data_IF_193103069167
#
_entry.id   IF_193103069167
#
_cell.length_a   1.000
_cell.length_b   1.000
_cell.length_c   1.000
_cell.angle_alpha   90.00
_cell.angle_beta   90.00
_cell.angle_gamma   90.00
#
_symmetry.space_group_name_H-M   'P 1'
#
loop_
_entity.id
_entity.type
_entity.pdbx_description
1 polymer ?
#
# COMPACT_ATOMS: atom_id res chain seq x y z
N UNK A 1 -57.67 15.49 35.58
CA UNK A 1 -56.29 14.61 35.68
C UNK A 1 -56.14 14.44 34.51
N UNK A 2 -55.33 15.40 33.99
CA UNK A 2 -55.30 14.68 32.08
C UNK A 2 -53.59 13.33 32.25
N UNK A 3 -53.71 11.97 31.79
CA UNK A 3 -52.80 11.61 31.53
C UNK A 3 -52.27 11.48 30.26
N UNK A 4 -50.78 12.04 30.19
CA UNK A 4 -50.09 11.51 28.93
C UNK A 4 -48.54 11.76 29.81
N UNK A 5 -47.30 11.37 29.42
CA UNK A 5 -47.21 10.29 28.53
C UNK A 5 -45.94 9.45 29.02
N UNK A 6 -45.81 8.06 29.11
CA UNK A 6 -44.39 7.50 28.87
C UNK A 6 -43.48 7.68 27.77
N UNK A 7 -42.20 8.68 27.95
CA UNK A 7 -41.51 9.52 26.81
C UNK A 7 -40.05 8.75 27.42
N UNK A 8 -39.92 7.29 27.38
CA UNK A 8 -38.42 6.45 27.70
C UNK A 8 -38.47 5.90 26.06
N UNK A 9 -38.38 6.59 25.56
CA UNK A 9 -38.08 6.04 23.80
C UNK A 9 -36.57 5.92 24.01
N UNK A 10 -36.30 4.42 23.36
CA UNK A 10 -34.83 3.87 22.58
C UNK A 10 -34.21 4.49 22.07
N UNK A 11 -33.28 4.85 22.98
CA UNK A 11 -31.94 5.75 22.15
C UNK A 11 -30.66 4.53 22.64
N UNK A 12 -30.42 3.47 21.56
CA UNK A 12 -29.41 1.96 21.39
C UNK A 12 -30.12 1.54 20.22
N UNK A 13 -29.60 2.32 19.56
CA UNK A 13 -29.20 1.95 17.83
C UNK A 13 -28.47 3.29 17.26
N UNK A 14 -27.53 3.18 17.66
CA UNK A 14 -26.24 3.66 16.83
C UNK A 14 -24.54 3.47 16.77
N UNK A 15 -24.71 1.88 17.54
CA UNK A 15 -23.37 1.31 17.43
C UNK A 15 -22.98 0.83 16.17
N UNK A 16 -24.09 0.44 15.36
CA UNK A 16 -23.97 -0.47 14.11
C UNK A 16 -22.94 0.75 12.75
N UNK A 17 -22.64 1.73 13.01
CA UNK A 17 -22.47 2.91 11.74
C UNK A 17 -20.87 2.77 12.26
N UNK A 18 -19.69 2.13 11.92
CA UNK A 18 -18.50 3.09 11.26
C UNK A 18 -17.70 1.26 10.78
N UNK A 19 -18.46 0.16 10.95
CA UNK A 19 -16.76 -0.73 10.93
C UNK A 19 -17.90 -2.03 10.33
N UNK A 20 -18.57 -1.87 9.18
CA UNK A 20 -19.24 -2.72 8.07
C UNK A 20 -18.07 -3.05 6.89
N UNK A 21 -16.90 -3.03 7.08
CA UNK A 21 -15.99 -3.11 5.94
C UNK A 21 -15.70 -4.76 5.95
N UNK A 22 -16.16 -5.47 4.67
CA UNK A 22 -15.74 -7.03 4.51
C UNK A 22 -14.14 -7.04 4.77
N UNK A 23 -14.41 -7.77 5.78
CA UNK A 23 -13.49 -8.68 5.63
C UNK A 23 -12.08 -8.96 4.67
N UNK A 24 -11.12 -7.79 5.32
CA UNK A 24 -10.04 -7.41 4.34
C UNK A 24 -9.73 -9.10 4.15
N UNK A 25 -9.11 -9.08 2.70
CA UNK A 25 -8.23 -11.21 2.83
C UNK A 25 -6.77 -10.39 2.93
N UNK A 26 -5.98 -11.57 3.74
CA UNK A 26 -5.26 -11.30 4.17
C UNK A 26 -3.85 -10.93 3.50
N UNK A 27 -3.12 -9.33 3.64
CA UNK A 27 -2.29 -9.33 2.73
C UNK A 27 -1.14 -10.72 2.38
N UNK A 28 -1.04 -10.82 0.85
CA UNK A 28 -0.12 -11.59 0.84
C UNK A 28 1.14 -11.50 1.68
N UNK A 29 2.26 -12.68 1.51
CA UNK A 29 3.17 -12.90 1.79
C UNK A 29 4.52 -11.91 1.32
N UNK A 30 5.41 -11.35 1.48
CA UNK A 30 6.40 -10.64 0.81
C UNK A 30 7.52 -11.25 0.21
N UNK A 31 7.26 -12.16 -0.78
CA UNK A 31 8.46 -12.71 -1.27
C UNK A 31 8.33 -12.46 -2.73
N UNK A 32 9.59 -12.58 -3.48
CA UNK A 32 9.93 -12.77 -4.91
C UNK A 32 9.10 -12.75 -5.97
N UNK A 33 8.17 -13.78 -5.63
CA UNK A 33 6.96 -14.14 -6.68
C UNK A 33 5.56 -13.52 -6.70
N UNK A 34 5.69 -13.01 -4.98
CA UNK A 34 4.67 -11.63 -4.94
C UNK A 34 5.09 -10.38 -5.24
N UNK A 35 5.83 -10.26 -5.26
CA UNK A 35 6.46 -8.52 -5.26
C UNK A 35 6.91 -8.37 -6.95
N UNK A 36 6.05 -9.20 -7.87
CA UNK A 36 6.10 -8.82 -9.20
C UNK A 36 5.09 -7.98 -9.51
N UNK A 37 5.12 -7.01 -10.17
CA UNK A 37 4.12 -5.85 -11.02
C UNK A 37 3.06 -6.66 -10.93
N UNK A 38 3.02 -7.82 -11.33
CA UNK A 38 1.68 -8.48 -12.00
C UNK A 38 0.86 -8.71 -10.87
N UNK A 39 1.37 -9.86 -9.73
CA UNK A 39 1.12 -10.42 -8.24
C UNK A 39 0.43 -9.01 -7.99
N UNK A 40 1.29 -7.71 -7.79
CA UNK A 40 0.60 -6.58 -7.19
C UNK A 40 -0.54 -5.55 -7.66
N UNK A 41 -0.69 -5.78 -9.48
CA UNK A 41 -1.64 -5.18 -10.32
C UNK A 41 -3.08 -5.82 -9.50
N UNK A 42 -2.37 -7.39 -9.15
CA UNK A 42 -4.36 -8.29 -8.44
C UNK A 42 -4.79 -8.09 -7.37
N UNK A 43 -4.14 -7.16 -6.54
CA UNK A 43 -4.54 -7.15 -4.92
C UNK A 43 -5.41 -5.93 -5.27
N UNK A 44 -6.76 -6.54 -4.84
CA UNK A 44 -8.02 -5.32 -5.24
C UNK A 44 -8.13 -4.02 -4.74
N UNK A 45 -7.91 -3.76 -3.00
CA UNK A 45 -8.13 -3.43 -2.08
C UNK A 45 -6.86 -2.58 -1.90
N UNK A 46 -7.28 -1.29 -2.46
CA UNK A 46 -6.36 -0.23 -2.72
C UNK A 46 -5.28 0.10 -1.40
N UNK A 47 -5.74 -0.16 0.05
CA UNK A 47 -4.70 0.29 0.75
C UNK A 47 -3.83 -1.26 1.32
N UNK A 48 -4.40 -2.30 0.91
CA UNK A 48 -3.87 -3.17 1.02
C UNK A 48 -2.25 -3.51 -0.02
N UNK A 49 -3.02 -3.31 -1.37
CA UNK A 49 -2.40 -2.58 -2.31
C UNK A 49 -0.72 -2.14 -2.42
N UNK A 50 -1.38 -0.42 -1.60
CA UNK A 50 -0.35 0.58 -1.41
C UNK A 50 0.62 -0.23 -0.16
N UNK A 51 0.23 -1.09 1.24
CA UNK A 51 0.82 -1.14 1.98
C UNK A 51 1.89 -2.12 1.36
N UNK A 52 1.08 -3.77 1.00
CA UNK A 52 2.62 -4.18 0.10
C UNK A 52 3.32 -4.02 -0.41
N UNK A 53 2.85 -3.14 -1.99
CA UNK A 53 4.12 -2.97 -2.73
C UNK A 53 4.81 -1.12 -1.84
N UNK A 54 4.75 -0.90 -0.91
CA UNK A 54 5.88 0.03 -0.25
C UNK A 54 6.46 -1.07 0.81
N UNK A 55 5.87 -2.41 0.98
CA UNK A 55 6.83 -3.71 1.56
C UNK A 55 7.84 -4.10 0.63
N UNK A 56 7.52 -4.56 -0.68
CA UNK A 56 8.13 -4.99 -1.57
C UNK A 56 9.69 -3.96 -1.93
N UNK A 57 9.57 -2.85 -1.84
CA UNK A 57 10.24 -1.72 -2.63
C UNK A 57 11.22 -1.50 -1.77
N UNK A 58 11.25 -2.21 0.01
CA UNK A 58 11.91 -1.99 0.76
C UNK A 58 13.15 -3.42 1.08
N UNK A 59 12.12 -4.16 0.59
CA UNK A 59 13.31 -5.48 0.29
C UNK A 59 14.87 -5.40 0.09
N UNK A 60 15.73 -6.17 0.84
CA UNK A 60 17.15 -5.67 0.41
C UNK A 60 17.14 -6.52 -0.82
N UNK A 61 18.35 -6.25 -1.89
CA UNK A 61 19.09 -6.65 -2.60
C UNK A 61 18.64 -7.75 -2.93
N UNK A 62 19.17 -8.55 -1.64
CA UNK A 62 19.81 -10.18 -1.68
C UNK A 62 18.45 -10.90 -1.59
N UNK A 63 17.11 -9.99 -1.32
CA UNK A 63 15.80 -10.76 -1.35
C UNK A 63 15.10 -10.11 -2.90
N UNK A 64 15.88 -9.58 -3.49
CA UNK A 64 15.00 -9.45 -4.88
C UNK A 64 14.74 -8.04 -4.82
N UNK A 65 15.11 -7.30 -3.93
CA UNK A 65 15.33 -5.36 -3.98
C UNK A 65 15.48 -5.07 -5.03
N UNK A 66 16.00 -3.36 -4.86
CA UNK A 66 16.37 -2.85 -6.24
C UNK A 66 17.77 -2.53 -5.72
N UNK A 67 19.01 -3.79 -6.51
CA UNK A 67 20.27 -3.55 -6.28
C UNK A 67 21.12 -1.76 -6.13
N UNK A 68 21.86 -1.30 -5.01
CA UNK A 68 22.85 -0.23 -5.78
C UNK A 68 23.35 -0.76 -7.57
N UNK A 69 22.81 0.96 -7.88
CA UNK A 69 23.63 0.77 -9.34
C UNK A 69 25.32 1.29 -9.27
N UNK A 70 25.82 0.46 -10.29
CA UNK A 70 27.44 0.57 -9.67
C UNK A 70 27.90 2.04 -10.12
N UNK A 71 27.26 2.92 -10.86
CA UNK A 71 27.93 4.31 -10.87
C UNK A 71 26.23 4.99 -10.27
N UNK A 72 26.12 5.52 -9.35
CA UNK A 72 24.81 6.34 -8.60
C UNK A 72 25.25 7.61 -9.46
N UNK A 73 24.54 8.62 -9.93
CA UNK A 73 24.59 9.85 -10.50
C UNK A 73 23.81 10.55 -9.79
N UNK A 74 24.12 12.25 -9.21
CA UNK A 74 23.12 12.77 -9.23
C UNK A 74 22.30 13.34 -9.93
N UNK A 75 21.23 14.39 -9.78
CA UNK A 75 20.16 14.73 -10.76
C UNK A 75 21.81 16.15 -11.92
N UNK A 76 22.49 16.38 -11.28
CA UNK A 76 23.13 17.10 -11.83
C UNK A 76 24.03 16.27 -12.88
N UNK A 77 24.65 15.30 -13.17
CA UNK A 77 25.10 14.73 -13.85
C UNK A 77 24.31 13.86 -14.78
N UNK A 78 22.81 14.04 -14.60
CA UNK A 78 21.29 13.06 -15.18
C UNK A 78 21.26 14.53 -16.15
N UNK A 79 21.12 15.64 -16.06
CA UNK A 79 20.54 16.80 -16.99
C UNK A 79 21.70 17.28 -17.91
N UNK A 80 22.99 16.77 -17.09
CA UNK A 80 23.72 17.09 -18.48
C UNK A 80 25.04 16.26 -18.56
N UNK A 81 24.39 15.17 -19.36
CA UNK A 81 25.06 14.14 -19.63
C UNK A 81 26.33 14.48 -20.35
N UNK A 82 27.36 14.75 -19.42
CA UNK A 82 28.79 15.45 -20.14
C UNK A 82 29.61 14.03 -21.23
N UNK A 83 29.62 13.87 -22.39
CA UNK A 83 30.17 12.81 -23.21
C UNK A 83 30.49 11.37 -22.29
N UNK A 84 29.54 10.88 -21.62
CA UNK A 84 30.33 9.32 -21.17
C UNK A 84 30.48 8.67 -22.70
N UNK A 85 31.84 8.60 -22.77
CA UNK A 85 32.67 7.86 -23.88
C UNK A 85 31.56 6.66 -24.41
N UNK A 86 31.06 6.82 -26.18
CA UNK A 86 31.17 5.51 -26.62
C UNK A 86 31.94 4.34 -26.31
N UNK A 87 31.16 3.56 -25.07
CA UNK A 87 32.74 2.13 -25.32
C UNK A 87 32.29 1.41 -26.18
N UNK A 88 33.05 0.66 -27.34
CA UNK A 88 32.69 -0.54 -28.36
C UNK A 88 32.04 -1.29 -27.88
#
# INVERSE_FOLDING_TARGET
MKKTMLLAGLVVVLVAGCDNKPAIPPMPEVNDTNCQIEAIKKIEDRATREKFAGLCSRRSPAAGGIAPTEKPMNWLELADPKDQEAKP
#
